data_IF_519628839673
#
_entry.id   IF_519628839673
#
_cell.length_a   1.000
_cell.length_b   1.000
_cell.length_c   1.000
_cell.angle_alpha   90.00
_cell.angle_beta   90.00
_cell.angle_gamma   90.00
#
_symmetry.space_group_name_H-M   'P 1'
#
loop_
_entity.id
_entity.type
_entity.pdbx_description
1 polymer ?
#
# COMPACT_ATOMS: atom_id res chain seq x y z
N UNK A 1 -1.08 -2.17 -3.28
CA UNK A 1 0.51 -2.66 -2.79
C UNK A 1 0.82 -3.67 -2.19
N UNK A 2 0.79 -5.10 -2.68
CA UNK A 2 0.76 -6.71 -2.17
C UNK A 2 2.21 -7.22 -1.56
N UNK A 3 2.19 -7.60 -0.80
CA UNK A 3 3.97 -8.22 -0.43
C UNK A 3 3.59 -9.87 -0.90
N UNK A 4 4.51 -10.10 -1.31
CA UNK A 4 4.90 -11.35 -1.74
C UNK A 4 4.34 -12.56 -1.22
N UNK A 5 4.97 -12.89 0.07
CA UNK A 5 5.05 -14.22 0.86
C UNK A 5 3.61 -13.79 1.45
N UNK A 6 2.47 -12.27 1.68
CA UNK A 6 1.74 -12.71 1.82
C UNK A 6 0.39 -13.31 1.02
N UNK A 7 0.88 -13.02 -0.43
CA UNK A 7 -0.10 -13.49 -1.72
C UNK A 7 -0.19 -14.68 -1.77
N UNK A 8 1.24 -15.35 -1.41
CA UNK A 8 1.60 -17.03 -1.46
C UNK A 8 0.71 -17.79 -0.29
N UNK A 9 0.73 -17.06 0.85
CA UNK A 9 -0.07 -17.83 2.11
C UNK A 9 -1.55 -17.11 1.83
N UNK A 10 -2.23 -16.58 1.31
CA UNK A 10 -3.81 -15.85 1.08
C UNK A 10 -4.01 -15.53 -0.33
N UNK A 11 -3.84 -16.91 -1.05
CA UNK A 11 -4.23 -17.00 -2.37
C UNK A 11 -5.97 -16.72 -2.82
N UNK A 12 -6.25 -16.64 -1.85
CA UNK A 12 -7.93 -16.58 -2.00
C UNK A 12 -7.98 -15.21 -1.97
N UNK A 13 -7.46 -14.52 -0.93
CA UNK A 13 -7.89 -12.96 -0.58
C UNK A 13 -7.24 -12.31 -2.10
N UNK A 14 -6.30 -12.55 -2.87
CA UNK A 14 -5.15 -12.23 -4.13
C UNK A 14 -6.04 -12.18 -5.07
N UNK A 15 -6.71 -13.76 -4.91
CA UNK A 15 -7.31 -13.84 -6.27
C UNK A 15 -9.24 -12.71 -6.43
N UNK A 16 -9.63 -12.46 -5.25
CA UNK A 16 -10.79 -12.06 -4.91
C UNK A 16 -10.21 -10.17 -5.38
N UNK A 17 -9.28 -10.00 -4.48
CA UNK A 17 -8.87 -8.19 -5.68
C UNK A 17 -8.73 -8.46 -6.64
N UNK A 18 -8.23 -9.65 -7.59
CA UNK A 18 -8.17 -8.95 -9.00
C UNK A 18 -9.17 -9.36 -9.42
N UNK A 19 -10.20 -10.07 -8.79
CA UNK A 19 -11.81 -10.45 -9.65
C UNK A 19 -12.71 -9.05 -9.43
N UNK A 20 -12.29 -8.59 -8.62
CA UNK A 20 -13.37 -7.10 -8.41
C UNK A 20 -12.39 -5.99 -8.92
N UNK A 21 -11.43 -6.10 -10.00
CA UNK A 21 -10.64 -5.35 -10.70
C UNK A 21 -9.81 -4.05 -10.37
N UNK A 22 -9.55 -4.87 -8.88
CA UNK A 22 -8.30 -3.73 -8.48
C UNK A 22 -6.82 -4.02 -8.85
N UNK A 23 -6.46 -2.87 -8.94
CA UNK A 23 -4.88 -2.71 -9.76
C UNK A 23 -4.05 -2.84 -8.26
N UNK A 24 -3.07 -3.74 -9.23
CA UNK A 24 -1.54 -4.94 -7.74
C UNK A 24 -0.95 -3.69 -8.25
N UNK A 25 -0.02 -3.64 -6.90
CA UNK A 25 1.04 -3.52 -7.06
C UNK A 25 2.32 -4.10 -6.31
N UNK A 26 3.54 -4.30 -6.93
CA UNK A 26 4.34 -4.82 -5.86
C UNK A 26 5.15 -4.08 -4.58
N UNK A 27 5.56 -4.42 -3.59
CA UNK A 27 5.50 -4.04 -2.31
C UNK A 27 6.68 -5.11 -1.52
N UNK A 28 7.64 -5.47 -2.36
CA UNK A 28 8.67 -6.78 -1.83
C UNK A 28 8.42 -7.72 -1.90
N UNK A 29 9.14 -9.10 -1.72
CA UNK A 29 8.61 -10.33 -1.32
C UNK A 29 8.46 -10.18 0.41
N UNK A 30 8.84 -10.06 0.88
CA UNK A 30 9.59 -10.19 2.47
C UNK A 30 8.94 -8.94 3.26
N UNK A 31 8.56 -7.92 2.53
CA UNK A 31 8.22 -6.23 3.21
C UNK A 31 9.56 -5.84 4.07
N UNK A 32 10.55 -5.96 3.36
CA UNK A 32 11.80 -5.22 4.08
C UNK A 32 12.12 -3.84 3.91
N UNK A 33 13.07 -3.39 4.24
CA UNK A 33 13.30 -2.19 4.56
C UNK A 33 14.87 -1.65 3.47
N UNK A 34 14.45 -1.06 2.67
CA UNK A 34 15.86 -0.66 1.71
C UNK A 34 16.73 -0.27 2.12
N UNK A 35 17.03 1.07 3.35
CA UNK A 35 18.42 0.84 4.00
C UNK A 35 19.11 -0.09 4.25
N UNK A 36 18.05 -1.08 4.94
CA UNK A 36 18.57 -2.49 6.24
C UNK A 36 19.18 -3.52 5.17
N UNK A 37 19.71 -3.40 3.85
CA UNK A 37 19.74 -4.88 3.10
C UNK A 37 20.71 -3.89 1.86
N UNK A 38 21.41 -4.81 1.55
CA UNK A 38 22.48 -4.51 0.26
C UNK A 38 21.75 -4.34 -1.05
N UNK A 39 21.78 -3.28 -1.85
CA UNK A 39 21.37 -3.65 -3.11
C UNK A 39 20.78 -4.56 -3.86
N UNK A 40 21.90 -5.94 -4.11
CA UNK A 40 21.67 -6.56 -4.83
C UNK A 40 20.34 -7.25 -3.97
N UNK A 41 20.59 -7.89 -2.61
CA UNK A 41 19.34 -8.55 -2.00
C UNK A 41 18.08 -7.51 -1.81
N UNK A 42 18.36 -6.57 -1.68
CA UNK A 42 16.54 -5.28 -1.91
C UNK A 42 16.15 -5.79 -3.38
N UNK A 43 16.90 -5.49 -4.49
CA UNK A 43 16.48 -5.42 -5.87
C UNK A 43 16.05 -7.05 -5.87
N UNK A 44 16.44 -8.42 -5.56
CA UNK A 44 16.04 -9.97 -5.76
C UNK A 44 15.10 -9.70 -5.30
N UNK A 45 14.56 -9.23 -4.13
CA UNK A 45 13.31 -9.40 -3.10
C UNK A 45 12.57 -8.71 -3.55
N UNK A 46 12.87 -7.98 -4.29
CA UNK A 46 11.45 -6.82 -5.19
C UNK A 46 11.36 -7.48 -6.09
N UNK A 47 11.97 -8.00 -6.99
CA UNK A 47 11.94 -8.99 -8.08
C UNK A 47 11.40 -10.44 -8.23
N UNK A 48 11.24 -10.77 -7.33
CA UNK A 48 10.97 -12.07 -6.38
C UNK A 48 9.58 -11.97 -6.87
N UNK A 49 8.69 -11.17 -6.87
CA UNK A 49 7.38 -10.44 -6.53
C UNK A 49 6.90 -10.73 -7.98
N UNK A 50 7.58 -10.90 -8.92
CA UNK A 50 7.06 -10.43 -10.46
C UNK A 50 6.85 -11.89 -11.09
N UNK A 51 7.49 -12.86 -10.09
CA UNK A 51 7.27 -14.57 -10.30
C UNK A 51 5.41 -14.89 -10.25
N UNK A 52 4.89 -13.77 -9.30
CA UNK A 52 3.32 -13.79 -8.85
C UNK A 52 2.39 -12.91 -9.30
N UNK A 53 3.02 -11.59 -9.68
CA UNK A 53 2.30 -10.77 -10.10
C UNK A 53 2.96 -10.21 -11.55
N UNK A 54 2.10 -9.68 -12.36
CA UNK A 54 2.89 -8.98 -13.46
C UNK A 54 2.12 -7.36 -13.31
N UNK A 55 2.88 -6.05 -12.74
CA UNK A 55 2.65 -4.91 -12.72
C UNK A 55 3.92 -4.45 -12.94
N UNK A 56 3.37 -3.10 -13.25
CA UNK A 56 4.28 -2.03 -13.70
C UNK A 56 4.58 -1.02 -12.19
N UNK A 57 3.31 -1.19 -11.12
CA UNK A 57 3.75 -0.41 -9.79
C UNK A 57 4.75 -1.28 -8.60
N UNK A 58 5.58 0.16 -8.23
CA UNK A 58 6.12 -0.70 -7.14
C UNK A 58 5.78 0.53 -6.02
N UNK A 59 5.71 0.14 -4.39
CA UNK A 59 5.83 0.58 -3.54
C UNK A 59 6.87 0.09 -2.62
N UNK A 60 7.94 1.23 -2.24
CA UNK A 60 9.33 1.37 -1.08
C UNK A 60 8.55 0.68 0.32
N UNK A 61 8.54 -0.79 0.72
CA UNK A 61 8.53 -1.01 2.41
C UNK A 61 8.43 0.20 2.88
N UNK A 62 7.47 0.87 3.87
CA UNK A 62 7.72 1.77 4.82
C UNK A 62 8.29 3.23 4.09
N UNK A 63 8.29 3.60 2.87
CA UNK A 63 8.78 4.76 2.00
C UNK A 63 10.53 4.63 1.88
N UNK A 64 11.26 3.47 2.47
CA UNK A 64 12.43 3.55 2.56
C UNK A 64 12.92 3.10 0.96
N UNK A 65 13.75 3.40 0.42
CA UNK A 65 14.64 2.84 -0.40
C UNK A 65 15.89 4.03 -0.66
N UNK A 66 16.85 3.02 -0.74
CA UNK A 66 18.60 3.77 -1.30
C UNK A 66 18.23 4.33 -2.79
N UNK A 67 19.01 4.95 -2.82
CA UNK A 67 19.42 5.99 -4.49
C UNK A 67 19.65 4.91 -5.57
N UNK A 68 20.64 3.61 -5.21
CA UNK A 68 21.14 3.13 -6.35
C UNK A 68 19.84 1.79 -6.57
N UNK A 69 19.23 1.77 -5.24
CA UNK A 69 17.63 0.64 -5.58
C UNK A 69 16.61 1.46 -6.21
N UNK A 70 16.59 2.68 -6.02
CA UNK A 70 15.54 3.72 -6.91
C UNK A 70 15.89 3.82 -8.10
N UNK A 71 17.22 3.92 -8.93
CA UNK A 71 17.78 4.06 -9.67
C UNK A 71 17.37 2.28 -10.98
N UNK A 72 17.96 1.90 -10.44
CA UNK A 72 16.94 0.50 -10.67
C UNK A 72 15.71 -0.03 -11.15
N UNK A 73 15.20 0.06 -10.12
CA UNK A 73 13.88 -0.43 -10.09
C UNK A 73 12.66 0.48 -11.03
N UNK A 74 13.21 1.94 -10.93
CA UNK A 74 12.46 3.01 -11.87
C UNK A 74 12.36 2.59 -13.40
N UNK A 75 13.42 1.93 -14.28
CA UNK A 75 13.12 1.14 -15.16
C UNK A 75 12.30 0.01 -15.20
N UNK A 76 11.70 -0.48 -14.37
CA UNK A 76 11.07 -1.47 -14.82
C UNK A 76 9.38 -1.34 -13.90
N UNK A 77 9.87 -0.14 -12.99
CA UNK A 77 8.60 0.36 -12.18
C UNK A 77 8.23 1.85 -12.32
N UNK A 78 6.79 1.67 -12.12
CA UNK A 78 6.50 3.16 -11.78
C UNK A 78 6.79 3.09 -10.44
N UNK A 79 7.30 3.84 -9.79
CA UNK A 79 7.79 4.21 -7.85
C UNK A 79 6.52 5.18 -7.57
N UNK A 80 5.71 4.35 -6.63
CA UNK A 80 4.61 4.91 -5.95
C UNK A 80 4.51 5.55 -4.49
N UNK A 81 4.46 6.89 -4.10
CA UNK A 81 4.68 7.09 -3.03
C UNK A 81 3.40 7.21 -2.21
N UNK A 82 2.95 8.11 -1.36
CA UNK A 82 2.06 8.50 -1.11
C UNK A 82 1.60 10.04 -0.69
N UNK A 83 0.69 10.72 -0.27
CA UNK A 83 0.42 12.07 0.43
C UNK A 83 -0.07 11.59 1.59
N UNK A 84 -1.09 10.71 2.06
CA UNK A 84 -1.41 10.45 3.19
C UNK A 84 -1.26 9.26 3.59
N UNK A 85 -0.68 9.54 4.42
CA UNK A 85 -0.28 7.11 5.19
C UNK A 85 -1.79 7.73 7.02
N UNK A 86 -2.82 6.95 6.97
CA UNK A 86 -4.02 7.21 7.68
C UNK A 86 -3.53 6.73 9.31
N UNK A 87 -2.72 5.74 9.17
CA UNK A 87 -1.98 5.58 10.58
C UNK A 87 -3.35 4.42 11.12
N UNK A 88 -3.76 3.80 10.27
CA UNK A 88 -4.97 2.74 11.10
C UNK A 88 -4.13 1.58 11.21
N UNK A 89 -3.00 0.88 11.48
CA UNK A 89 -2.17 0.60 12.01
C UNK A 89 -1.80 0.87 13.60
N UNK A 90 -2.08 2.32 13.86
CA UNK A 90 -1.26 2.57 15.13
C UNK A 90 -2.37 2.02 16.33
N UNK A 91 -1.54 1.46 17.43
CA UNK A 91 -2.83 0.94 18.36
C UNK A 91 -2.94 2.04 19.58
N UNK A 92 -2.07 3.55 19.23
CA UNK A 92 -2.36 4.58 19.45
C UNK A 92 -3.09 5.79 18.91
N UNK A 93 -3.92 5.33 18.17
CA UNK A 93 -5.07 5.99 17.57
C UNK A 93 -6.31 5.42 17.64
N UNK A 94 -7.27 6.12 17.36
CA UNK A 94 -8.80 5.87 17.93
C UNK A 94 -9.15 6.11 16.44
N UNK A 95 -10.06 5.11 16.21
CA UNK A 95 -10.48 4.98 14.51
C UNK A 95 -11.22 5.96 14.26
N UNK A 96 -11.82 7.14 15.04
CA UNK A 96 -12.05 8.67 14.59
C UNK A 96 -10.95 9.03 14.03
N UNK A 97 -10.23 9.20 15.08
CA UNK A 97 -8.92 9.51 14.51
C UNK A 97 -7.95 9.57 13.18
N UNK A 98 -8.76 8.63 12.72
CA UNK A 98 -7.95 7.51 11.30
C UNK A 98 -8.94 8.22 10.55
N UNK A 99 -10.03 8.18 10.80
CA UNK A 99 -10.89 9.04 9.58
C UNK A 99 -10.92 10.07 9.74
N UNK A 100 -10.55 11.61 11.01
CA UNK A 100 -10.15 12.74 10.62
C UNK A 100 -8.46 12.70 10.04
N UNK A 101 -7.81 11.94 9.85
CA UNK A 101 -7.18 12.34 9.25
C UNK A 101 -7.33 12.78 7.90
N UNK A 102 -7.84 11.50 7.19
CA UNK A 102 -8.93 11.46 5.86
C UNK A 102 -9.67 13.00 5.82
N UNK A 103 -10.59 13.26 6.39
CA UNK A 103 -11.52 14.37 6.26
C UNK A 103 -10.43 15.85 6.00
N UNK A 104 -9.52 16.28 7.06
CA UNK A 104 -8.98 17.02 6.81
C UNK A 104 -7.71 17.22 6.07
N UNK A 105 -7.21 16.01 5.36
CA UNK A 105 -6.09 16.20 4.88
C UNK A 105 -6.17 15.41 3.24
N UNK A 106 -7.31 15.04 2.62
CA UNK A 106 -7.52 14.49 1.55
C UNK A 106 -7.55 15.84 0.72
N UNK A 107 -6.88 15.65 -0.47
CA UNK A 107 -7.04 16.80 -1.26
C UNK A 107 -7.35 15.97 -3.18
N UNK A 108 -7.17 16.97 -3.81
CA UNK A 108 -7.19 16.12 -5.60
C UNK A 108 -5.97 15.67 -5.38
N UNK A 109 -5.80 14.70 -6.68
CA UNK A 109 -4.97 13.72 -6.73
C UNK A 109 -4.12 13.04 -5.24
N UNK A 110 -4.83 12.97 -4.58
CA UNK A 110 -4.19 12.44 -3.37
C UNK A 110 -3.68 11.20 -3.10
N UNK A 111 -2.91 10.43 -3.12
CA UNK A 111 -2.97 9.02 -2.35
C UNK A 111 -3.02 8.24 -1.16
N UNK A 112 -4.07 7.95 -0.74
CA UNK A 112 -4.25 7.88 0.50
C UNK A 112 -3.79 6.31 0.79
N UNK A 113 -3.52 6.23 1.80
CA UNK A 113 -2.96 4.87 2.00
C UNK A 113 -3.58 4.31 3.28
N UNK A 114 -4.26 3.17 3.72
CA UNK A 114 -4.84 2.22 4.55
C UNK A 114 -3.78 0.69 4.39
N UNK A 115 -3.68 0.23 4.96
CA UNK A 115 -3.38 -0.83 5.41
C UNK A 115 -3.87 -2.16 6.01
N UNK A 116 -4.18 -3.02 4.53
CA UNK A 116 -4.80 -4.30 4.78
C UNK A 116 -3.76 -5.32 6.11
N UNK A 117 -3.95 -5.45 7.08
CA UNK A 117 -3.15 -6.12 8.24
C UNK A 117 -3.68 -6.33 9.35
N UNK A 118 -3.45 -7.65 9.57
CA UNK A 118 -4.22 -8.11 11.61
C UNK A 118 -3.58 -6.70 12.24
N UNK A 119 -3.04 -6.16 11.98
CA UNK A 119 -2.31 -5.10 13.13
C UNK A 119 -3.97 -3.68 13.10
N UNK A 120 -4.08 -3.68 11.97
CA UNK A 120 -5.21 -2.37 11.34
C UNK A 120 -7.07 -2.93 11.60
N UNK A 121 -6.62 -4.36 11.49
CA UNK A 121 -7.89 -4.97 11.59
C UNK A 121 -8.22 -5.22 13.00
N UNK A 122 -7.27 -5.92 14.03
CA UNK A 122 -7.66 -5.70 15.45
C UNK A 122 -7.89 -4.95 16.27
N UNK A 123 -6.85 -3.82 15.96
CA UNK A 123 -7.72 -2.60 16.67
C UNK A 123 -8.89 -1.66 15.97
N UNK A 124 -9.97 -2.19 14.99
CA UNK A 124 -10.75 -1.71 14.94
C UNK A 124 -10.52 -0.33 13.85
N UNK A 125 -9.72 -0.14 13.74
CA UNK A 125 -9.32 1.40 12.64
C UNK A 125 -9.78 1.31 11.20
N UNK A 126 -9.25 0.15 10.60
CA UNK A 126 -9.54 0.05 9.41
C UNK A 126 -10.84 -0.60 8.86
N UNK A 127 -11.63 -1.42 9.93
CA UNK A 127 -12.98 -1.12 9.84
C UNK A 127 -13.77 -0.42 9.77
N UNK A 128 -13.93 0.54 10.49
CA UNK A 128 -14.30 1.96 11.14
C UNK A 128 -13.90 2.97 10.01
N UNK A 129 -12.63 3.47 9.43
CA UNK A 129 -12.55 4.46 9.11
C UNK A 129 -12.66 4.38 7.50
N UNK A 130 -12.21 3.05 6.92
CA UNK A 130 -11.77 2.72 5.56
C UNK A 130 -13.81 2.96 4.82
N UNK A 131 -14.72 2.05 5.06
CA UNK A 131 -15.96 2.64 4.12
C UNK A 131 -16.29 3.80 4.94
N UNK A 132 -15.88 4.61 6.02
CA UNK A 132 -16.82 6.26 6.00
C UNK A 132 -15.87 7.02 4.87
N UNK A 133 -14.59 6.75 5.02
CA UNK A 133 -13.72 7.98 4.35
C UNK A 133 -14.02 7.85 3.15
N UNK A 134 -14.08 6.56 2.66
CA UNK A 134 -14.54 6.64 0.84
C UNK A 134 -16.16 7.06 0.99
N UNK A 135 -16.80 6.82 2.24
CA UNK A 135 -18.42 7.67 1.86
C UNK A 135 -18.20 9.34 2.07
N UNK A 136 -17.58 9.52 2.51
CA UNK A 136 -17.35 10.72 2.91
C UNK A 136 -16.58 11.97 1.83
N UNK A 137 -15.54 10.96 1.32
CA UNK A 137 -14.85 11.74 0.04
C UNK A 137 -16.00 11.55 -1.05
N UNK A 138 -16.89 10.52 -1.23
CA UNK A 138 -17.89 10.72 -2.16
C UNK A 138 -18.99 11.48 -2.33
N UNK A 139 -19.31 12.15 -0.72
CA UNK A 139 -20.09 12.74 -0.63
C UNK A 139 -19.73 14.50 -0.69
N UNK A 140 -18.58 14.50 -1.00
CA UNK A 140 -17.40 15.80 -0.83
C UNK A 140 -17.12 15.98 -2.46
N UNK A 141 -17.75 15.10 -3.08
CA UNK A 141 -17.46 15.14 -4.76
C UNK A 141 -16.15 14.30 -5.09
N UNK A 142 -15.26 13.92 -4.59
CA UNK A 142 -13.94 13.47 -4.94
C UNK A 142 -14.42 11.82 -5.70
N UNK A 143 -13.78 11.66 -7.10
CA UNK A 143 -13.72 11.11 -7.83
C UNK A 143 -12.69 9.72 -7.46
N UNK A 144 -12.97 8.07 -7.52
CA UNK A 144 -11.77 7.30 -7.15
C UNK A 144 -11.10 6.97 -8.66
N UNK A 145 -10.06 6.92 -8.81
CA UNK A 145 -8.81 6.71 -9.77
C UNK A 145 -8.14 5.49 -9.76
N UNK A 146 -7.80 4.91 -10.76
CA UNK A 146 -6.30 3.73 -10.63
C UNK A 146 -5.43 4.69 -11.54
N UNK A 147 -4.12 4.31 -10.44
CA UNK A 147 -2.93 4.14 -11.06
C UNK A 147 -2.85 4.22 -11.94
#
# INVERSE_FOLDING_TARGET
>A
FMVGDNIRKHPDEYRMVVKHGHRIGNHTFNHIRGFEYSNPDYLANARKVDDIIHSDLFRPPHGHMGFRQYYTLRYHYRIIMWDLVTRDYSKRMRPEQVLNNVKRYARNGSIITFHDSLKSWNNGNLQYALPRAIEFLKEEGYEFKVL
#
